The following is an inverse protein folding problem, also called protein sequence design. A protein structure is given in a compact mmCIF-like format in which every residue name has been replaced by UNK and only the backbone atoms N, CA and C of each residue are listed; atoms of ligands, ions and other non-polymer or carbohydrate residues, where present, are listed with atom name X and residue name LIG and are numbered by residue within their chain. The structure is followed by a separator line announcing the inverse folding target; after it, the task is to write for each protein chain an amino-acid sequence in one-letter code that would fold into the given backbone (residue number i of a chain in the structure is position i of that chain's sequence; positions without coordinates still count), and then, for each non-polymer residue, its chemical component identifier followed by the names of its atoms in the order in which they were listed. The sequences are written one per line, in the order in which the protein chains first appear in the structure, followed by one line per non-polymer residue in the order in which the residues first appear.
data_IF_208365146448
#
_entry.id   IF_208365146448
#
_cell.length_a   1.000
_cell.length_b   1.000
_cell.length_c   1.000
_cell.angle_alpha   90.00
_cell.angle_beta   90.00
_cell.angle_gamma   90.00
#
_symmetry.space_group_name_H-M   'P 1'
#
loop_
_entity.id
_entity.type
_entity.pdbx_description
1 polymer ?
#
# COMPACT_ATOMS: atom_id res chain seq x y z
N UNK A 1 -3.57 -4.25 13.55
CA UNK A 1 -3.72 -3.27 12.22
C UNK A 1 -2.04 -2.83 12.47
N UNK A 2 -1.14 -2.91 11.38
CA UNK A 2 -0.31 -2.04 10.78
C UNK A 2 -0.52 -0.98 10.41
N UNK A 3 -0.28 0.35 10.37
CA UNK A 3 -0.11 1.47 9.43
C UNK A 3 1.18 2.06 9.73
N UNK A 4 1.82 3.12 8.68
CA UNK A 4 2.69 3.38 8.24
C UNK A 4 2.82 4.82 7.50
N UNK A 5 3.16 5.89 7.97
CA UNK A 5 2.97 6.92 6.79
C UNK A 5 4.33 6.43 5.81
N UNK A 6 4.54 7.06 4.37
CA UNK A 6 5.41 7.29 2.95
C UNK A 6 5.97 8.28 2.63
N UNK A 7 5.44 9.45 3.64
CA UNK A 7 6.51 10.45 2.96
C UNK A 7 7.52 10.71 2.93
N UNK A 8 8.42 10.03 4.30
CA UNK A 8 9.97 9.54 4.50
C UNK A 8 10.51 8.41 3.66
N UNK A 9 9.63 7.67 3.35
CA UNK A 9 10.31 6.42 3.11
C UNK A 9 11.79 6.54 2.42
N UNK A 10 12.39 5.66 2.70
CA UNK A 10 14.12 5.79 2.32
C UNK A 10 14.13 5.23 0.87
N UNK A 11 13.06 4.30 0.42
CA UNK A 11 13.27 3.81 -1.10
C UNK A 11 12.45 4.11 -1.96
N UNK A 12 11.24 5.03 -1.64
CA UNK A 12 10.06 5.74 -2.26
C UNK A 12 9.19 6.79 -1.60
N UNK A 13 9.66 7.93 -1.10
CA UNK A 13 9.06 8.68 -0.85
C UNK A 13 7.50 9.16 -1.32
N UNK A 14 6.97 9.15 -0.73
CA UNK A 14 4.99 9.28 -1.13
C UNK A 14 4.85 10.19 -0.18
N UNK A 15 4.60 11.27 -0.49
CA UNK A 15 3.92 12.28 0.73
C UNK A 15 2.47 12.04 0.59
N UNK A 16 2.14 12.19 1.84
CA UNK A 16 0.57 11.89 2.05
C UNK A 16 -0.14 10.68 1.93
N UNK A 17 0.74 9.56 1.68
CA UNK A 17 0.15 8.39 1.23
C UNK A 17 0.78 7.23 2.96
N UNK A 18 -0.68 6.59 3.21
CA UNK A 18 -0.11 5.50 4.18
C UNK A 18 -0.68 4.37 3.83
N UNK A 19 0.35 3.30 4.24
CA UNK A 19 -0.18 1.66 4.20
C UNK A 19 -0.74 1.53 5.18
N UNK A 20 -1.53 0.55 4.88
CA UNK A 20 -2.51 0.05 6.35
C UNK A 20 -2.23 -1.68 5.89
N UNK A 21 -2.13 -2.42 6.95
CA UNK A 21 -1.94 -3.84 6.78
C UNK A 21 -3.30 -4.38 8.05
N UNK A 22 -4.31 -4.59 7.24
CA UNK A 22 -5.17 -5.04 7.78
C UNK A 22 -5.40 -7.11 8.20
N UNK A 23 -5.42 -6.75 9.25
CA UNK A 23 -4.70 -8.84 9.73
C UNK A 23 -6.50 -9.37 9.21
N UNK A 24 -6.50 -10.38 8.25
CA UNK A 24 -7.51 -11.00 8.05
C UNK A 24 -7.71 -12.28 9.47
N UNK A 25 -8.36 -13.79 8.66
CA UNK A 25 -8.40 -14.75 9.43
C UNK A 25 -7.04 -15.41 10.18
N UNK A 26 -6.83 -15.87 11.16
CA UNK A 26 -5.99 -16.75 11.82
C UNK A 26 -4.73 -16.12 11.50
N UNK A 27 -4.49 -14.79 12.11
CA UNK A 27 -3.29 -13.76 12.18
C UNK A 27 -2.12 -14.02 12.98
N UNK A 28 -1.73 -15.27 13.48
CA UNK A 28 -0.93 -15.79 14.25
C UNK A 28 0.21 -16.77 13.40
N UNK A 29 -0.59 -16.65 12.26
CA UNK A 29 0.25 -18.23 11.70
C UNK A 29 0.38 -17.15 9.85
N UNK A 30 1.72 -17.66 9.78
CA UNK A 30 2.33 -17.82 7.94
C UNK A 30 1.39 -17.95 7.36
N UNK A 31 1.22 -17.63 5.68
CA UNK A 31 0.46 -17.99 4.97
C UNK A 31 0.22 -19.29 5.03
N UNK A 32 1.38 -20.08 4.78
CA UNK A 32 1.06 -21.49 3.86
C UNK A 32 0.63 -22.33 5.08
N UNK A 33 0.72 -21.73 6.72
CA UNK A 33 0.06 -22.62 7.55
C UNK A 33 -1.07 -22.05 8.64
N UNK A 34 -1.92 -21.53 7.79
CA UNK A 34 -3.22 -21.17 7.89
C UNK A 34 -4.03 -22.39 7.42
N UNK A 35 -4.37 -22.77 9.03
CA UNK A 35 -5.65 -24.34 8.52
C UNK A 35 -7.21 -23.32 8.78
N UNK A 36 -7.80 -24.55 8.00
CA UNK A 36 -9.61 -24.59 8.61
C UNK A 36 -9.98 -23.97 9.89
N UNK A 37 -9.16 -25.44 10.71
CA UNK A 37 -9.27 -24.98 12.26
C UNK A 37 -8.69 -23.46 12.76
N UNK A 38 -7.71 -23.12 12.35
CA UNK A 38 -6.82 -21.76 12.80
C UNK A 38 -7.95 -20.86 12.55
N UNK A 39 -8.28 -20.72 11.10
CA UNK A 39 -9.68 -19.97 10.57
C UNK A 39 -10.76 -19.74 11.36
N UNK A 40 -11.20 -20.73 11.48
CA UNK A 40 -11.84 -21.11 12.22
C UNK A 40 -12.51 -20.59 13.94
N UNK A 41 -10.96 -21.19 14.36
CA UNK A 41 -10.85 -20.72 15.89
C UNK A 41 -10.35 -19.14 16.36
N UNK A 42 -10.04 -18.11 15.17
CA UNK A 42 -9.76 -16.68 15.49
C UNK A 42 -11.25 -15.81 14.96
N UNK A 43 -10.97 -14.50 15.64
CA UNK A 43 -11.85 -13.49 15.03
C UNK A 43 -11.45 -13.34 13.65
N UNK A 44 -12.59 -13.24 12.87
CA UNK A 44 -12.49 -12.28 11.37
C UNK A 44 -11.75 -11.23 11.58
N UNK A 45 -10.46 -10.58 10.93
CA UNK A 45 -10.56 -8.85 10.70
C UNK A 45 -11.92 -8.59 9.71
N UNK A 46 -11.85 -9.14 8.42
CA UNK A 46 -12.35 -9.07 7.09
C UNK A 46 -13.59 -9.50 7.82
N UNK A 47 -14.81 -7.90 7.23
CA UNK A 47 -16.43 -8.56 7.55
C UNK A 47 -16.83 -9.63 6.15
N UNK A 48 -17.84 -10.50 5.98
CA UNK A 48 -18.46 -10.95 5.03
C UNK A 48 -18.81 -9.82 4.32
N UNK A 49 -18.65 -10.17 2.80
CA UNK A 49 -19.69 -9.03 1.80
C UNK A 49 -20.94 -8.79 2.32
N UNK A 50 -21.32 -7.35 1.86
CA UNK A 50 -22.04 -6.87 2.66
C UNK A 50 -22.29 -6.38 4.28
N UNK A 51 -21.76 -6.77 4.92
CA UNK A 51 -21.59 -6.33 6.18
C UNK A 51 -20.78 -5.44 6.97
N UNK A 52 -21.24 -4.56 7.69
CA UNK A 52 -20.60 -3.51 8.38
C UNK A 52 -19.42 -3.95 9.38
N UNK A 53 -17.98 -3.62 9.97
CA UNK A 53 -17.88 -3.94 10.83
C UNK A 53 -18.46 -3.57 12.45
N UNK A 54 -18.00 -4.52 13.02
CA UNK A 54 -19.33 -4.52 14.35
C UNK A 54 -17.81 -4.38 15.23
N UNK A 55 -16.91 -4.58 15.34
CA UNK A 55 -15.21 -4.34 16.11
C UNK A 55 -15.55 -5.93 17.17
N UNK A 56 -16.09 -6.97 17.07
CA UNK A 56 -16.70 -7.90 17.45
C UNK A 56 -16.53 -9.10 16.91
N UNK A 57 -17.08 -9.42 15.63
CA UNK A 57 -17.20 -10.35 14.50
C UNK A 57 -16.47 -9.92 13.76
N UNK A 58 -16.33 -9.20 13.34
CA UNK A 58 -15.19 -8.40 12.90
C UNK A 58 -14.90 -7.10 12.59
N UNK A 59 -14.08 -6.20 12.10
CA UNK A 59 -13.10 -5.38 12.07
C UNK A 59 -12.86 -4.02 10.98
N UNK A 60 -12.96 -4.65 9.92
CA UNK A 60 -12.58 -3.98 8.80
C UNK A 60 -13.61 -4.64 7.61
N UNK A 61 -14.47 -3.65 6.68
CA UNK A 61 -14.71 -4.14 5.05
C UNK A 61 -14.51 -3.15 4.35
N UNK A 62 -14.11 -3.73 2.77
CA UNK A 62 -13.73 -2.64 1.86
C UNK A 62 -15.10 -3.18 0.75
N UNK A 63 -14.91 -2.01 -0.23
CA UNK A 63 -15.37 -2.05 -1.24
C UNK A 63 -14.38 -1.80 -2.47
N UNK A 64 -14.49 -2.87 -3.11
CA UNK A 64 -13.72 -2.67 -4.66
C UNK A 64 -14.45 -1.65 -5.77
N UNK A 65 -14.16 -0.04 -5.71
CA UNK A 65 -14.27 0.70 -6.56
C UNK A 65 -14.42 0.72 -8.00
N UNK A 66 -12.81 -0.32 -7.80
CA UNK A 66 -12.23 -0.48 -9.57
C UNK A 66 -10.82 -1.00 -9.77
N UNK A 67 -10.17 -0.96 -10.47
CA UNK A 67 -8.79 -0.97 -10.60
C UNK A 67 -7.91 -0.77 -12.15
N UNK A 68 -7.35 0.23 -12.03
CA UNK A 68 -6.23 0.58 -13.59
C UNK A 68 -5.34 -0.65 -14.01
N UNK A 69 -4.90 -0.47 -14.82
CA UNK A 69 -3.85 -1.29 -15.55
C UNK A 69 -2.57 -0.87 -15.33
N UNK A 70 -1.55 -1.37 -14.53
CA UNK A 70 -0.46 -0.64 -14.40
C UNK A 70 0.35 -0.36 -15.97
N UNK A 71 0.22 -0.56 -17.03
CA UNK A 71 0.64 -0.18 -18.17
C UNK A 71 -0.22 0.66 -18.84
N UNK A 72 -1.20 1.10 -18.45
CA UNK A 72 -2.12 2.12 -19.01
C UNK A 72 -1.44 3.78 -18.03
N UNK A 73 -1.23 3.06 -16.46
CA UNK A 73 -0.33 4.32 -16.08
C UNK A 73 0.90 4.93 -16.03
N UNK A 74 1.77 3.42 -16.78
CA UNK A 74 3.34 4.08 -16.74
C UNK A 74 3.17 4.22 -18.47
N UNK A 75 2.43 4.45 -18.76
CA UNK A 75 2.37 4.70 -20.28
C UNK A 75 2.82 3.68 -21.32
N UNK A 76 2.64 2.68 -21.53
CA UNK A 76 3.41 1.52 -22.38
C UNK A 76 2.20 1.61 -23.50
N UNK A 77 1.20 1.62 -23.39
CA UNK A 77 -0.37 1.26 -24.11
C UNK A 77 -0.92 2.61 -25.25
N UNK A 78 0.61 3.48 -25.11
CA UNK A 78 0.59 5.18 -25.36
C UNK A 78 1.90 4.83 -26.43
N UNK A 79 3.05 4.02 -26.05
CA UNK A 79 3.99 3.86 -26.70
C UNK A 79 3.63 3.25 -28.47
N UNK A 80 3.92 3.66 -29.59
CA UNK A 80 3.83 2.87 -30.87
C UNK A 80 5.15 2.04 -30.97
N UNK A 81 4.11 0.61 -31.70
CA UNK A 81 4.59 -0.37 -31.86
C UNK A 81 5.07 -0.13 -33.29
N UNK A 82 6.31 -0.25 -33.66
CA UNK A 82 6.58 0.26 -35.09
C UNK A 82 6.70 -1.25 -36.43
N UNK A 83 6.08 -2.39 -35.50
CA UNK A 83 6.09 -3.69 -36.74
C UNK A 83 4.72 -3.39 -36.73
N UNK A 84 3.62 -2.83 -35.78
CA UNK A 84 2.36 -3.08 -36.10
C UNK A 84 1.95 -2.06 -36.76
N UNK A 85 2.64 -0.86 -36.52
CA UNK A 85 1.98 0.74 -36.85
C UNK A 85 0.41 0.82 -35.82
N UNK A 86 0.54 0.24 -34.37
CA UNK A 86 -0.71 0.33 -33.33
C UNK A 86 0.61 0.56 -31.98
N UNK A 87 0.09 1.21 -31.28
CA UNK A 87 0.45 1.32 -29.55
C UNK A 87 0.58 -0.09 -29.54
N UNK A 88 1.57 -0.18 -28.46
CA UNK A 88 1.57 -1.88 -27.66
C UNK A 88 0.33 -2.14 -26.78
N UNK A 89 -0.11 -3.21 -27.19
CA UNK A 89 -1.01 -3.82 -26.00
C UNK A 89 -1.02 -4.00 -24.92
N UNK A 90 0.56 -4.32 -24.44
CA UNK A 90 0.08 -4.70 -23.08
C UNK A 90 1.64 -4.68 -22.26
N UNK A 91 2.31 -4.43 -21.21
CA UNK A 91 4.01 -4.61 -21.15
C UNK A 91 4.31 -6.22 -21.42
N UNK A 92 3.85 -7.26 -22.27
CA UNK A 92 4.17 -8.26 -22.11
C UNK A 92 4.74 -8.45 -24.48
N UNK A 93 4.09 -7.79 -24.53
CA UNK A 93 3.92 -7.46 -26.45
C UNK A 93 5.45 -6.46 -26.29
N UNK A 94 5.01 -4.77 -25.43
CA UNK A 94 6.26 -4.21 -25.05
C UNK A 94 7.78 -4.52 -24.54
N UNK A 95 7.82 -5.38 -23.71
CA UNK A 95 8.60 -6.03 -23.66
C UNK A 95 9.54 -7.51 -24.08
N UNK A 96 9.22 -7.80 -25.10
CA UNK A 96 9.38 -9.11 -25.65
C UNK A 96 9.69 -8.29 -26.94
N UNK A 97 9.47 -6.79 -27.61
CA UNK A 97 9.59 -6.49 -29.01
C UNK A 97 11.04 -6.04 -29.09
N UNK A 98 11.61 -5.43 -27.73
CA UNK A 98 12.95 -5.34 -27.71
C UNK A 98 13.31 -5.58 -26.74
N UNK A 99 14.76 -6.19 -26.69
CA UNK A 99 15.52 -6.38 -25.00
C UNK A 99 16.17 -4.91 -24.59
N UNK A 100 15.66 -3.92 -24.86
CA UNK A 100 16.23 -2.80 -24.63
C UNK A 100 14.87 -2.17 -24.10
N UNK A 101 14.05 -2.62 -24.19
CA UNK A 101 12.31 -2.31 -23.63
C UNK A 101 12.27 -3.09 -21.70
N UNK A 102 13.00 -1.99 -21.09
CA UNK A 102 13.01 -2.15 -19.81
C UNK A 102 12.07 -1.08 -18.99
N UNK A 103 11.24 -1.52 -18.29
CA UNK A 103 10.23 -0.70 -17.56
C UNK A 103 10.95 0.15 -16.20
N UNK A 104 11.60 -0.52 -15.41
CA UNK A 104 12.34 0.01 -14.10
C UNK A 104 13.63 -0.61 -13.99
N UNK A 105 14.87 -0.25 -14.09
CA UNK A 105 16.10 -0.63 -13.50
C UNK A 105 16.68 0.19 -12.71
N UNK A 106 16.92 0.09 -11.04
CA UNK A 106 17.71 0.98 -10.22
C UNK A 106 18.66 0.30 -9.37
N UNK A 107 19.80 0.90 -8.80
CA UNK A 107 20.38 -0.24 -8.16
C UNK A 107 19.91 -0.04 -6.67
N UNK A 108 19.81 -1.06 -6.43
CA UNK A 108 19.41 -1.75 -5.05
C UNK A 108 20.05 -1.04 -3.84
N UNK A 109 20.90 -0.49 -3.60
CA UNK A 109 21.89 0.20 -2.81
C UNK A 109 21.24 1.53 -2.41
N UNK A 110 21.37 2.31 -3.58
CA UNK A 110 21.03 3.67 -3.39
C UNK A 110 19.94 4.32 -3.89
N UNK A 111 18.78 3.39 -4.63
CA UNK A 111 17.59 3.44 -5.24
C UNK A 111 17.39 4.22 -6.28
N UNK A 112 18.63 4.66 -6.46
CA UNK A 112 18.93 5.32 -8.13
C UNK A 112 18.59 4.76 -8.99
N UNK A 113 18.07 5.18 -10.00
CA UNK A 113 16.90 5.23 -11.22
C UNK A 113 18.36 4.50 -12.75
N UNK A 114 18.51 3.42 -13.05
CA UNK A 114 20.00 3.06 -14.16
C UNK A 114 18.99 3.08 -15.29
N UNK A 115 18.28 2.22 -15.69
CA UNK A 115 17.42 2.54 -16.77
C UNK A 115 16.03 2.51 -16.52
N UNK A 116 15.03 3.15 -17.90
CA UNK A 116 13.68 2.30 -17.68
C UNK A 116 12.61 3.52 -18.04
N UNK A 117 11.01 3.33 -18.42
CA UNK A 117 10.19 4.55 -18.60
C UNK A 117 10.43 5.83 -17.86
N UNK A 118 10.42 7.16 -18.62
CA UNK A 118 10.21 8.43 -17.68
C UNK A 118 9.29 8.78 -16.57
N UNK A 119 8.03 7.85 -16.76
CA UNK A 119 7.22 7.76 -15.70
C UNK A 119 7.66 7.60 -14.33
N UNK A 120 8.97 6.54 -14.17
CA UNK A 120 9.56 6.23 -12.81
C UNK A 120 11.10 6.76 -12.61
N UNK A 121 11.22 7.83 -13.46
CA UNK A 121 12.88 9.05 -13.15
C UNK A 121 12.55 9.61 -11.67
N UNK A 122 13.90 9.50 -11.30
CA UNK A 122 13.55 10.11 -10.06
C UNK A 122 13.02 9.59 -8.75
N UNK A 123 13.07 8.18 -8.30
CA UNK A 123 12.21 7.54 -7.73
C UNK A 123 12.60 7.97 -6.03
N UNK A 124 13.33 8.56 -5.72
CA UNK A 124 13.65 9.21 -4.38
C UNK A 124 13.27 10.54 -4.09
N UNK A 125 12.28 11.30 -5.24
CA UNK A 125 11.76 12.41 -5.49
C UNK A 125 10.43 12.40 -4.47
N UNK A 126 9.90 13.17 -3.98
CA UNK A 126 8.76 12.88 -3.32
C UNK A 126 7.77 13.53 -4.17
N UNK A 127 8.16 15.13 -5.12
CA UNK A 127 7.36 15.71 -5.52
C UNK A 127 6.94 14.88 -6.69
N UNK A 128 8.21 14.01 -7.82
CA UNK A 128 8.39 12.84 -8.73
C UNK A 128 6.81 11.80 -7.98
N UNK A 129 7.11 11.38 -6.81
CA UNK A 129 5.97 10.39 -6.17
C UNK A 129 4.88 11.10 -5.78
N UNK A 130 4.73 12.50 -5.72
CA UNK A 130 3.26 12.92 -5.78
C UNK A 130 2.84 12.72 -7.24
N UNK A 131 3.22 13.46 -7.96
CA UNK A 131 2.63 13.41 -9.39
C UNK A 131 2.09 11.62 -9.92
N UNK A 132 3.12 10.97 -9.75
CA UNK A 132 2.93 9.04 -10.00
C UNK A 132 1.36 8.82 -9.25
N UNK A 133 1.67 9.64 -7.94
CA UNK A 133 0.51 9.29 -7.19
C UNK A 133 -1.07 9.72 -7.90
N UNK A 134 -0.82 10.86 -7.99
CA UNK A 134 -2.01 11.79 -8.80
C UNK A 134 -2.17 11.16 -9.87
N UNK A 135 -1.10 10.84 -11.23
CA UNK A 135 -1.16 9.92 -12.15
C UNK A 135 -2.18 8.59 -12.11
N UNK A 136 -2.27 7.89 -10.83
CA UNK A 136 -2.88 6.79 -11.08
C UNK A 136 -4.09 6.96 -10.77
N UNK A 137 -4.55 8.07 -9.84
CA UNK A 137 -6.18 8.30 -9.53
C UNK A 137 -6.75 8.91 -10.94
N UNK A 138 -6.00 9.60 -11.99
CA UNK A 138 -5.96 10.11 -13.29
C UNK A 138 -6.50 9.19 -14.27
N UNK A 139 -5.61 8.39 -14.06
CA UNK A 139 -5.97 7.06 -15.25
C UNK A 139 -7.31 6.41 -15.05
N UNK A 140 -7.59 6.21 -13.41
CA UNK A 140 -8.65 6.11 -13.04
C UNK A 140 -9.70 6.39 -13.60
N UNK A 141 -10.07 7.48 -13.64
CA UNK A 141 -11.05 8.70 -14.22
C UNK A 141 -11.14 8.94 -15.78
N UNK A 142 -10.01 8.76 -15.94
CA UNK A 142 -9.85 8.35 -17.59
C UNK A 142 -10.37 7.29 -17.95
N UNK A 143 -10.20 6.13 -17.48
CA UNK A 143 -10.45 4.67 -17.86
C UNK A 143 -12.26 4.62 -17.39
N UNK A 144 -12.84 5.06 -16.70
CA UNK A 144 -14.50 5.42 -16.36
C UNK A 144 -15.03 6.04 -17.13
N UNK A 145 -14.27 7.41 -18.08
CA UNK A 145 -14.79 8.13 -18.71
C UNK A 145 -14.38 7.64 -20.41
N UNK A 146 -13.80 7.22 -20.94
CA UNK A 146 -13.27 7.00 -22.40
C UNK A 146 -12.70 5.41 -22.20
N UNK A 147 -13.13 4.36 -21.19
CA UNK A 147 -12.79 2.83 -21.13
C UNK A 147 -10.99 3.25 -21.63
N UNK A 148 -10.60 1.89 -21.59
CA UNK A 148 -9.05 0.90 -21.17
C UNK A 148 -9.00 0.34 -22.56
N UNK A 149 -7.80 0.16 -23.13
CA UNK A 149 -7.37 -1.37 -24.15
C UNK A 149 -7.07 -2.61 -23.54
N UNK A 150 -6.80 -2.13 -22.04
CA UNK A 150 -6.74 -3.41 -21.70
C UNK A 150 -7.95 -4.18 -20.51
N UNK A 151 -9.15 -3.18 -20.14
CA UNK A 151 -10.28 -3.59 -19.33
C UNK A 151 -11.45 -3.57 -20.31
N UNK A 152 -12.02 -4.70 -20.53
CA UNK A 152 -13.28 -4.60 -21.07
C UNK A 152 -14.45 -3.66 -20.63
N UNK A 153 -15.06 -3.78 -21.62
CA UNK A 153 -16.48 -2.36 -21.80
C UNK A 153 -17.06 -3.39 -20.02
N UNK A 154 -17.78 -4.34 -20.13
CA UNK A 154 -18.37 -4.89 -19.01
C UNK A 154 -17.72 -4.81 -17.76
N UNK A 155 -16.80 -5.04 -17.32
CA UNK A 155 -15.90 -4.86 -16.44
C UNK A 155 -15.68 -2.97 -16.03
N UNK A 156 -15.53 -2.11 -17.07
CA UNK A 156 -15.59 -0.91 -16.59
C UNK A 156 -17.26 -0.63 -16.32
N UNK A 157 -17.47 -1.10 -16.85
CA UNK A 157 -19.12 -1.07 -16.65
C UNK A 157 -19.86 -1.20 -14.88
N UNK A 158 -18.59 -2.19 -14.62
CA UNK A 158 -18.89 -2.45 -12.77
C UNK A 158 -18.54 -1.59 -11.85
N UNK A 159 -17.20 -0.64 -12.51
CA UNK A 159 -16.50 0.26 -11.77
C UNK A 159 -17.66 1.21 -11.19
N UNK A 160 -16.73 2.03 -10.65
CA UNK A 160 -17.79 3.31 -9.31
C UNK A 160 -16.80 4.05 -9.44
N UNK A 161 -17.17 5.58 -9.81
CA UNK A 161 -16.76 6.71 -9.46
C UNK A 161 -16.10 7.04 -8.11
N UNK A 162 -14.71 7.88 -8.08
CA UNK A 162 -14.10 7.86 -6.83
C UNK A 162 -15.08 8.83 -6.29
N UNK A 163 -15.27 8.82 -4.71
CA UNK A 163 -15.64 10.05 -3.77
C UNK A 163 -15.17 10.98 -3.87
N UNK A 164 -15.63 12.23 -4.14
CA UNK A 164 -14.69 13.23 -3.79
C UNK A 164 -14.33 13.60 -2.31
N UNK A 165 -13.04 13.59 -2.06
CA UNK A 165 -12.54 13.97 -0.81
C UNK A 165 -13.42 14.77 0.72
N UNK A 166 -14.24 15.38 0.23
CA UNK A 166 -15.40 16.33 0.48
C UNK A 166 -16.94 15.46 0.92
N UNK A 167 -17.07 14.58 0.18
CA UNK A 167 -17.69 13.84 0.45
C UNK A 167 -17.35 12.64 1.46
N UNK A 168 -16.16 12.33 1.19
CA UNK A 168 -15.80 10.93 2.02
C UNK A 168 -15.33 11.74 3.49
N UNK A 169 -15.01 13.06 3.72
CA UNK A 169 -15.13 13.85 4.96
C UNK A 169 -16.50 13.64 6.06
N UNK A 170 -17.87 13.96 4.81
CA UNK A 170 -19.13 14.26 5.38
C UNK A 170 -19.52 12.93 5.55
N UNK A 171 -19.23 11.47 5.00
CA UNK A 171 -19.92 10.43 5.76
C UNK A 171 -19.16 9.74 7.06
N UNK A 172 -17.75 10.09 7.18
CA UNK A 172 -16.79 10.21 7.70
C UNK A 172 -17.68 10.93 9.06
N UNK A 173 -16.92 9.93 10.87
CA UNK A 173 -17.61 11.10 11.85
C UNK A 173 -16.30 11.86 11.83
N UNK A 174 -16.91 12.58 12.67
CA UNK A 174 -16.22 13.59 13.07
C UNK A 174 -14.81 13.34 14.07
N UNK A 175 -13.43 14.07 13.86
CA UNK A 175 -12.72 13.46 14.31
C UNK A 175 -12.14 13.51 16.06
N UNK A 176 -13.07 13.79 16.23
CA UNK A 176 -12.94 13.94 18.16
C UNK A 176 -13.34 12.55 18.64
N UNK A 177 -14.02 12.17 17.95
CA UNK A 177 -15.31 11.07 18.18
C UNK A 177 -14.31 9.17 17.90
N UNK A 178 -13.21 9.86 17.06
CA UNK A 178 -12.10 8.89 16.53
C UNK A 178 -10.93 8.81 17.10
N UNK A 179 -10.65 9.81 17.88
CA UNK A 179 -9.07 10.10 17.97
C UNK A 179 -9.25 11.25 19.31
N UNK A 180 -9.03 10.69 20.40
CA UNK A 180 -8.92 11.54 21.63
C UNK A 180 -8.35 12.98 21.64
N UNK A 181 -7.78 12.83 21.24
CA UNK A 181 -6.78 14.32 21.10
C UNK A 181 -7.44 15.14 20.54
N UNK A 182 -8.20 14.92 19.16
CA UNK A 182 -9.09 15.80 18.48
C UNK A 182 -10.16 16.47 19.04
N UNK A 183 -10.20 16.18 20.38
CA UNK A 183 -11.10 16.44 21.31
C UNK A 183 -10.62 18.25 21.67
N UNK A 184 -9.98 18.48 21.83
CA UNK A 184 -9.43 19.80 22.32
C UNK A 184 -8.51 20.67 21.51
N UNK A 185 -7.90 22.02 22.08
CA UNK A 185 -7.33 22.50 21.24
C UNK A 185 -7.60 23.37 19.79
N UNK A 186 -7.17 22.83 18.98
CA UNK A 186 -7.64 23.30 17.88
C UNK A 186 -8.66 22.49 17.12
N UNK A 187 -8.65 21.01 17.43
CA UNK A 187 -9.29 20.25 17.05
C UNK A 187 -8.45 19.30 15.69
N UNK A 188 -9.42 18.52 14.98
CA UNK A 188 -8.68 18.41 13.81
C UNK A 188 -9.68 18.04 12.75
N UNK A 189 -9.36 17.63 11.01
CA UNK A 189 -9.60 17.74 10.13
C UNK A 189 -9.37 16.26 9.66
N UNK A 190 -10.62 15.63 8.56
CA UNK A 190 -10.08 14.84 7.52
C UNK A 190 -9.14 14.93 6.29
N UNK A 191 -8.19 14.88 6.00
CA UNK A 191 -7.48 14.74 4.92
C UNK A 191 -7.29 13.51 4.22
N UNK A 192 -7.46 13.90 2.48
CA UNK A 192 -6.78 13.25 1.38
C UNK A 192 -7.96 11.84 1.14
N UNK A 193 -7.12 10.77 0.53
CA UNK A 193 -8.51 9.56 0.82
C UNK A 193 -8.60 8.52 1.73
N UNK A 194 -7.22 9.00 2.30
CA UNK A 194 -6.98 7.62 3.44
C UNK A 194 -8.13 8.23 4.92
N UNK A 195 -8.09 9.55 4.78
CA UNK A 195 -9.17 10.08 5.85
C UNK A 195 -8.79 10.23 7.02
N UNK A 196 -7.83 10.30 7.11
CA UNK A 196 -6.91 10.55 8.37
C UNK A 196 -7.26 11.15 9.15
N UNK A 197 -7.11 11.78 10.42
CA UNK A 197 -7.42 13.02 11.31
C UNK A 197 -5.96 13.53 11.27
N UNK A 198 -5.92 14.81 11.07
CA UNK A 198 -4.83 15.92 11.09
C UNK A 198 -5.14 17.04 11.84
N UNK A 199 -4.24 17.64 12.66
CA UNK A 199 -4.73 18.24 14.27
C UNK A 199 -4.31 19.54 12.92
N UNK A 200 -5.19 20.57 13.49
CA UNK A 200 -6.01 21.69 12.45
C UNK A 200 -5.07 22.88 12.82
N UNK A 201 -4.49 23.82 11.92
CA UNK A 201 -3.99 24.97 12.40
C UNK A 201 -4.94 26.20 13.00
N UNK A 202 -4.31 26.93 13.50
CA UNK A 202 -5.33 28.12 14.72
C UNK A 202 -6.20 28.41 13.75
N UNK A 203 -7.30 29.25 13.86
CA UNK A 203 -8.37 29.84 13.21
C UNK A 203 -8.93 28.99 11.91
N UNK A 204 -8.45 27.52 11.70
CA UNK A 204 -8.99 26.73 10.81
C UNK A 204 -10.51 26.45 11.55
N UNK A 205 -10.86 26.72 12.99
CA UNK A 205 -12.26 26.45 13.12
C UNK A 205 -12.83 24.95 13.07
N UNK A 206 -12.14 24.16 13.32
CA UNK A 206 -12.20 22.34 12.92
C UNK A 206 -13.20 22.16 14.36
N UNK A 207 -14.01 20.65 14.60
CA UNK A 207 -14.46 20.74 15.42
C UNK A 207 -13.85 20.12 16.46
N UNK A 208 -14.28 19.82 17.50
CA UNK A 208 -13.82 19.56 19.00
C UNK A 208 -14.90 18.62 19.74
N UNK A 209 -15.00 17.83 20.69
CA UNK A 209 -15.67 17.39 21.67
C UNK A 209 -16.75 18.58 22.48
N UNK A 210 -15.67 19.42 22.66
CA UNK A 210 -16.43 20.55 23.98
C UNK A 210 -16.75 19.89 24.88
N UNK A 211 -17.80 19.87 25.47
CA UNK A 211 -18.08 19.47 27.17
C UNK A 211 -19.05 17.71 26.54
N UNK A 212 -19.29 17.44 25.88
CA UNK A 212 -20.73 16.53 25.14
C UNK A 212 -20.34 14.95 24.42
N UNK A 213 -19.06 14.93 24.55
CA UNK A 213 -18.81 13.05 23.81
C UNK A 213 -17.20 13.05 24.62
N UNK A 214 -18.11 11.27 25.49
CA UNK A 214 -17.22 10.47 25.88
C UNK A 214 -17.08 9.49 25.36
N UNK A 215 -15.22 8.77 25.31
CA UNK A 215 -15.35 7.34 24.69
C UNK A 215 -16.18 6.39 25.60
N UNK A 216 -16.47 5.29 24.68
CA UNK A 216 -17.56 4.10 24.80
C UNK A 216 -15.97 3.33 25.55
N UNK A 217 -16.19 3.13 27.20
CA UNK A 217 -15.15 1.77 28.13
C UNK A 217 -15.35 0.74 27.40
N UNK A 218 -13.72 0.33 26.82
CA UNK A 218 -14.04 -1.15 26.23
C UNK A 218 -13.30 -1.61 26.61
N UNK A 219 -14.12 -3.45 27.25
CA UNK A 219 -13.17 -4.21 27.98
C UNK A 219 -12.16 -4.77 27.35
N UNK A 220 -11.33 -5.04 27.76
CA UNK A 220 -9.96 -5.56 27.44
C UNK A 220 -10.22 -6.82 27.70
N UNK A 221 -9.10 -7.16 26.46
CA UNK A 221 -8.97 -8.81 26.11
C UNK A 221 -8.61 -9.44 27.20
N UNK A 222 -9.26 -10.56 27.69
CA UNK A 222 -8.96 -11.57 28.79
C UNK A 222 -7.41 -11.89 28.48
N UNK A 223 -6.23 -11.98 29.43
CA UNK A 223 -5.02 -12.43 29.15
C UNK A 223 -4.61 -12.53 30.54
N UNK A 224 -3.65 -13.75 30.50
CA UNK A 224 -2.92 -14.09 31.72
C UNK A 224 -1.81 -13.03 31.97
N UNK A 225 -1.79 -12.13 30.51
CA UNK A 225 -0.53 -11.06 31.45
C UNK A 225 -0.55 -10.26 32.08
N UNK A 226 0.26 -9.60 33.07
CA UNK A 226 -0.28 -8.92 33.77
C UNK A 226 -0.06 -7.14 33.01
N UNK A 227 -1.03 -6.20 33.90
CA UNK A 227 -1.15 -4.86 33.48
C UNK A 227 -0.30 -4.78 32.95
N UNK A 228 1.13 -4.23 33.67
CA UNK A 228 2.56 -4.06 33.35
C UNK A 228 3.44 -4.44 31.96
N UNK A 229 3.04 -6.05 31.49
CA UNK A 229 3.47 -6.48 30.23
C UNK A 229 1.81 -6.31 28.94
N UNK A 230 1.47 -5.53 29.75
CA UNK A 230 0.35 -5.32 28.32
C UNK A 230 0.06 -3.63 27.85
N UNK A 231 0.49 -2.92 28.89
CA UNK A 231 0.64 -1.51 28.71
C UNK A 231 1.93 -0.78 29.00
N UNK A 232 2.50 -0.58 27.32
CA UNK A 232 3.53 0.14 26.75
C UNK A 232 2.97 1.23 27.43
N UNK A 233 3.95 2.15 28.63
CA UNK A 233 3.50 3.62 29.18
C UNK A 233 4.06 4.55 27.69
N UNK A 234 3.53 5.62 27.97
CA UNK A 234 3.34 6.84 26.94
C UNK A 234 4.67 7.21 27.11
N UNK A 235 5.57 7.28 28.25
CA UNK A 235 7.14 7.65 27.85
C UNK A 235 7.79 6.64 27.17
N UNK A 236 7.23 5.52 27.29
CA UNK A 236 8.34 4.39 26.40
C UNK A 236 7.83 4.42 24.76
N UNK A 237 6.57 4.97 24.91
CA UNK A 237 6.08 5.54 23.27
C UNK A 237 6.87 6.78 22.72
N UNK A 238 6.94 7.66 23.32
CA UNK A 238 7.40 8.94 23.06
C UNK A 238 8.95 8.99 22.58
N UNK A 239 9.48 7.85 23.38
CA UNK A 239 11.06 7.64 23.43
C UNK A 239 11.33 6.83 22.01
N UNK A 240 9.94 5.89 21.87
CA UNK A 240 10.47 4.64 20.42
C UNK A 240 10.80 5.73 19.25
N UNK A 241 10.41 6.92 19.20
CA UNK A 241 10.31 7.73 18.19
C UNK A 241 11.74 8.76 17.91
N UNK A 242 12.36 8.84 19.35
CA UNK A 242 14.00 9.20 18.83
C UNK A 242 14.93 8.22 18.76
N UNK A 243 15.56 7.26 19.08
CA UNK A 243 16.32 6.25 18.43
C UNK A 243 16.76 6.10 17.20
N UNK A 244 16.93 7.19 16.61
CA UNK A 244 18.13 6.65 15.33
C UNK A 244 18.82 8.11 15.39
N UNK A 245 20.26 7.56 16.01
CA UNK A 245 21.87 8.03 16.01
C UNK A 245 22.63 7.73 16.98
N UNK A 246 23.13 6.50 16.97
CA UNK A 246 24.84 6.28 16.87
C UNK A 246 25.49 4.71 17.47
N UNK A 247 26.27 4.45 16.60
CA UNK A 247 26.26 3.46 16.16
C UNK A 247 27.59 3.63 17.96
N UNK A 248 27.60 2.57 18.55
CA UNK A 248 29.39 1.64 19.20
C UNK A 248 28.99 0.62 19.64
N UNK A 249 29.31 -0.83 18.93
CA UNK A 249 30.29 -1.74 19.23
C UNK A 249 30.55 -2.28 20.88
N UNK A 250 29.68 -3.77 20.81
CA UNK A 250 30.15 -4.39 22.03
C UNK A 250 29.55 -6.39 21.92
N UNK A 251 31.03 -6.51 21.31
CA UNK A 251 30.82 -8.20 21.08
C UNK A 251 30.32 -9.02 21.72
N UNK A 252 29.43 -10.30 20.99
CA UNK A 252 29.62 -11.53 21.07
C UNK A 252 28.88 -12.58 22.42
N UNK A 253 27.96 -13.17 21.74
CA UNK A 253 27.36 -14.87 21.64
C UNK A 253 26.85 -15.49 20.73
N UNK A 254 27.06 -16.50 20.24
CA UNK A 254 26.55 -17.36 19.22
C UNK A 254 25.27 -17.63 19.73
N UNK A 255 24.03 -17.84 18.67
CA UNK A 255 23.30 -18.86 18.15
C UNK A 255 22.61 -18.86 17.45
N UNK A 256 23.28 -20.01 16.16
CA UNK A 256 22.58 -20.23 14.59
C UNK A 256 21.59 -20.26 14.11
N UNK A 257 20.71 -19.70 13.21
CA UNK A 257 19.83 -20.15 12.62
C UNK A 257 19.54 -18.61 11.27
N UNK A 258 20.20 -19.25 10.08
CA UNK A 258 20.90 -18.77 8.56
C UNK A 258 19.56 -18.77 7.84
N UNK A 259 18.52 -18.18 7.83
CA UNK A 259 17.65 -17.61 6.17
C UNK A 259 18.85 -17.50 5.06
N UNK A 260 19.23 -17.82 3.96
CA UNK A 260 19.91 -17.90 3.12
C UNK A 260 19.22 -16.78 2.14
N UNK A 261 20.25 -16.21 1.27
CA UNK A 261 19.38 -15.44 0.19
C UNK A 261 19.35 -16.35 -0.85
N UNK A 262 17.59 -16.06 -1.37
CA UNK A 262 17.12 -17.06 -2.36
C UNK A 262 18.07 -16.14 -3.94
N UNK A 263 18.85 -16.96 -4.05
CA UNK A 263 19.80 -16.84 -5.56
C UNK A 263 18.28 -17.50 -6.38
N UNK A 264 18.19 -16.62 -7.68
CA UNK A 264 17.72 -16.76 -8.75
C UNK A 264 18.61 -17.26 -9.43
N UNK A 265 18.35 -18.60 -9.71
CA UNK A 265 18.82 -19.37 -11.17
C UNK A 265 18.52 -19.16 -12.09
N UNK A 266 18.72 -18.45 -12.87
CA UNK A 266 18.32 -17.88 -14.18
C UNK A 266 18.83 -19.64 -15.25
N UNK A 267 18.09 -20.63 -15.50
CA UNK A 267 18.20 -22.20 -16.01
C UNK A 267 18.76 -21.50 -17.49
N UNK A 268 19.45 -21.24 -18.13
CA UNK A 268 19.93 -21.24 -19.35
C UNK A 268 19.74 -22.54 -19.73
N UNK A 269 18.87 -22.71 -21.04
CA UNK A 269 18.59 -23.90 -21.68
C UNK A 269 19.61 -23.76 -23.22
N UNK A 270 20.56 -24.52 -22.77
CA UNK A 270 21.46 -24.37 -24.04
C UNK A 270 20.87 -25.89 -24.93
N UNK A 271 20.03 -25.15 -26.47
CA UNK A 271 20.09 -26.23 -26.67
C UNK A 271 21.14 -25.93 -28.11
N UNK A 272 22.13 -27.28 -28.14
CA UNK A 272 23.30 -27.15 -28.77
C UNK A 272 22.87 -27.47 -30.29
N UNK A 273 23.22 -26.53 -31.42
CA UNK A 273 23.62 -27.34 -32.57
C UNK A 273 23.83 -28.57 -32.59
N UNK A 274 22.75 -29.35 -33.92
CA UNK A 274 23.65 -30.25 -34.54
C UNK A 274 23.43 -30.14 -35.66
N UNK A 275 24.44 -29.96 -36.72
CA UNK A 275 24.56 -29.81 -37.98
C UNK A 275 24.51 -30.99 -38.26
N UNK A 276 23.37 -31.24 -39.38
CA UNK A 276 23.18 -32.50 -40.36
C UNK A 276 22.67 -32.25 -41.22
N UNK A 277 23.47 -31.34 -42.99
CA UNK A 277 22.95 -31.40 -43.89
C UNK A 277 22.91 -32.72 -44.97
N UNK A 278 22.03 -32.23 -45.64
CA UNK A 278 21.96 -32.88 -47.14
C UNK A 278 20.63 -32.51 -47.08
N UNK A 279 20.37 -31.82 -48.38
CA UNK A 279 20.49 -32.11 -50.27
C UNK A 279 19.30 -32.09 -50.77
N UNK A 280 19.15 -31.59 -51.62
CA UNK A 280 18.22 -31.64 -52.91
C UNK A 280 17.01 -30.21 -52.58
#
# INVERSE_FOLDING_TARGET
VGGGSKNDDVRAPYPDNYWFSFPNTCPTQSWSNKTDECRASTRKGLCDVGEGPDGVDCTFAYNILGWVAIDDVVGITAIDNPETGSVYSNFSEWCLADSNNTEFAADAETGEMETGLPFWEDPLNSTANAVRAEAVVATYELTLGYGSVQIDEATIAAFKSLPTIKELAAVNLPCYMTVASCGSGNGCKRTGYSQLCTACEAGEGCATSGSGFEFPELAKAPTDLSANETTTSKEALDNAGKDTSSSSSGSSSSSTSAAAPATFTASAVALSLVAAAFAL
#
